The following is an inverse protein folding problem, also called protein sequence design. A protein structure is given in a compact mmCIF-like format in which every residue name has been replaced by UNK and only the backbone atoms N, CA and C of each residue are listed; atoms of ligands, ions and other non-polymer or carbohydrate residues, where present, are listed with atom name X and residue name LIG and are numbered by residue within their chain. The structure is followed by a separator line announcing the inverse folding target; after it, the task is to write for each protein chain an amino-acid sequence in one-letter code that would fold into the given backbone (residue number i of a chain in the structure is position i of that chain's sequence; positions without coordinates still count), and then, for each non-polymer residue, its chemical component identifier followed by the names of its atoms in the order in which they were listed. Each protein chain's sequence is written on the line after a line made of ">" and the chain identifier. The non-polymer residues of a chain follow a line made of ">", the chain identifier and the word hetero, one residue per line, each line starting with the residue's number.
data_IF_035724019888
#
_entry.id   IF_035724019888
#
_cell.length_a   1.000
_cell.length_b   1.000
_cell.length_c   1.000
_cell.angle_alpha   90.00
_cell.angle_beta   90.00
_cell.angle_gamma   90.00
#
_symmetry.space_group_name_H-M   'P 1'
#
loop_
_entity.id
_entity.type
_entity.pdbx_description
1 polymer ?
#
# COMPACT_ATOMS: atom_id res chain seq x y z
N UNK A 1 -126.60 17.71 37.40
CA UNK A 1 -126.36 16.34 37.16
C UNK A 1 -125.15 16.38 36.21
N UNK A 2 -125.07 17.71 35.36
CA UNK A 2 -124.08 18.18 34.44
C UNK A 2 -122.37 18.69 35.01
N UNK A 3 -122.41 19.14 36.00
CA UNK A 3 -121.10 19.34 36.96
C UNK A 3 -120.07 18.48 37.13
N UNK A 4 -120.30 17.11 37.19
CA UNK A 4 -119.67 16.04 37.61
C UNK A 4 -118.51 14.95 36.78
N UNK A 5 -119.12 15.64 35.51
CA UNK A 5 -118.71 14.80 34.20
C UNK A 5 -117.62 15.54 33.79
N UNK A 6 -117.99 16.84 33.55
CA UNK A 6 -116.68 17.77 32.66
C UNK A 6 -115.17 17.42 34.14
N UNK A 7 -114.97 17.33 35.35
CA UNK A 7 -114.19 16.76 36.49
C UNK A 7 -113.97 15.64 36.04
N UNK A 8 -114.51 14.58 35.64
CA UNK A 8 -113.90 13.50 35.69
C UNK A 8 -113.20 13.01 34.42
N UNK A 9 -113.47 13.85 33.27
CA UNK A 9 -112.74 14.20 32.08
C UNK A 9 -111.76 14.77 32.56
N UNK A 10 -111.45 15.57 32.77
CA UNK A 10 -110.35 16.78 33.16
C UNK A 10 -109.37 15.62 33.88
N UNK A 11 -109.85 14.61 35.27
CA UNK A 11 -108.73 13.99 35.93
C UNK A 11 -108.47 12.93 34.94
N UNK A 12 -109.24 12.34 33.89
CA UNK A 12 -108.75 11.34 32.79
C UNK A 12 -107.58 11.91 31.97
N UNK A 13 -107.86 13.48 31.55
CA UNK A 13 -106.68 13.48 30.60
C UNK A 13 -105.70 14.06 31.04
N UNK A 14 -105.60 13.86 32.71
CA UNK A 14 -104.58 14.28 33.81
C UNK A 14 -103.43 12.93 34.02
N UNK A 15 -103.99 11.82 33.71
CA UNK A 15 -103.77 10.45 34.16
C UNK A 15 -102.90 10.02 32.81
N UNK A 16 -103.47 10.35 31.76
CA UNK A 16 -102.43 10.18 31.01
C UNK A 16 -101.16 10.76 30.31
N UNK A 17 -100.71 11.83 30.78
CA UNK A 17 -100.00 13.12 30.60
C UNK A 17 -99.02 12.46 31.78
N UNK A 18 -99.27 11.65 32.64
CA UNK A 18 -98.32 11.16 33.82
C UNK A 18 -97.38 9.83 33.27
N UNK A 19 -98.18 8.72 32.54
CA UNK A 19 -97.33 8.02 32.20
C UNK A 19 -96.19 7.94 31.07
N UNK A 20 -95.55 9.29 30.31
CA UNK A 20 -94.87 9.09 29.58
C UNK A 20 -94.03 9.38 29.76
N UNK A 21 -93.26 9.69 31.44
CA UNK A 21 -92.24 10.45 31.90
C UNK A 21 -91.26 9.13 32.19
N UNK A 22 -90.55 9.32 31.08
CA UNK A 22 -89.00 8.02 31.72
C UNK A 22 -88.46 8.91 33.20
N UNK A 23 -88.32 8.45 34.31
CA UNK A 23 -87.17 9.19 34.95
C UNK A 23 -86.31 9.88 34.66
N UNK A 24 -85.88 11.31 34.81
CA UNK A 24 -85.34 12.33 34.74
C UNK A 24 -84.08 11.72 35.22
N UNK A 25 -83.76 10.97 36.19
CA UNK A 25 -82.56 10.54 36.35
C UNK A 25 -82.03 9.47 35.22
N UNK A 26 -82.76 8.50 34.79
CA UNK A 26 -82.52 7.84 33.87
C UNK A 26 -82.02 7.56 32.47
N UNK A 27 -82.78 9.21 32.01
CA UNK A 27 -82.59 9.78 30.90
C UNK A 27 -81.28 10.67 31.23
N UNK A 28 -80.96 11.32 32.04
CA UNK A 28 -80.13 11.93 31.92
C UNK A 28 -78.51 11.44 32.18
N UNK A 29 -79.08 9.68 32.71
CA UNK A 29 -77.67 9.18 32.67
C UNK A 29 -77.51 7.95 31.41
N UNK A 30 -78.28 8.01 30.39
CA UNK A 30 -78.23 7.22 29.18
C UNK A 30 -77.56 8.38 28.46
N UNK A 31 -77.64 9.96 28.70
CA UNK A 31 -77.62 10.94 27.61
C UNK A 31 -75.74 11.14 28.14
N UNK A 32 -75.15 11.36 29.88
CA UNK A 32 -74.06 11.01 30.19
C UNK A 32 -73.25 9.97 29.25
N UNK A 33 -73.97 8.52 29.48
CA UNK A 33 -73.11 7.73 28.75
C UNK A 33 -72.92 7.40 26.98
N UNK A 34 -73.81 8.53 26.16
CA UNK A 34 -73.82 8.44 25.02
C UNK A 34 -72.33 9.44 24.95
N UNK A 35 -72.49 10.68 25.79
CA UNK A 35 -71.33 11.56 25.58
C UNK A 35 -70.15 10.88 26.17
N UNK A 36 -70.24 10.29 27.17
CA UNK A 36 -68.67 9.13 27.60
C UNK A 36 -68.43 8.62 26.38
N UNK A 37 -69.12 7.77 25.38
CA UNK A 37 -68.99 6.14 24.43
C UNK A 37 -68.35 7.59 23.10
N UNK A 38 -69.27 8.50 22.88
CA UNK A 38 -68.80 9.70 21.84
C UNK A 38 -66.95 10.43 22.29
N UNK A 39 -66.92 10.80 23.71
CA UNK A 39 -65.45 10.86 24.41
C UNK A 39 -64.89 9.65 23.84
N UNK A 40 -65.29 8.41 24.07
CA UNK A 40 -64.02 7.47 24.05
C UNK A 40 -63.84 7.33 22.46
N UNK A 41 -65.19 7.03 21.45
CA UNK A 41 -64.76 7.22 19.88
C UNK A 41 -63.65 7.71 19.59
N UNK A 42 -63.82 9.47 19.99
CA UNK A 42 -62.49 10.44 19.19
C UNK A 42 -61.81 10.39 20.29
N UNK A 43 -61.15 9.38 21.41
CA UNK A 43 -59.89 9.06 21.93
C UNK A 43 -59.21 7.96 21.38
N UNK A 44 -59.76 6.76 20.96
CA UNK A 44 -59.64 5.90 20.22
C UNK A 44 -59.43 6.15 18.43
N UNK A 45 -60.21 7.24 18.22
CA UNK A 45 -59.96 7.29 16.53
C UNK A 45 -58.49 8.46 16.15
N UNK A 46 -58.16 9.40 17.47
CA UNK A 46 -56.75 9.88 17.54
C UNK A 46 -56.08 8.73 18.08
N UNK A 47 -55.93 7.75 18.73
CA UNK A 47 -55.05 6.81 19.06
C UNK A 47 -54.41 5.90 17.57
N UNK A 48 -55.97 5.60 17.27
CA UNK A 48 -55.57 4.95 15.60
C UNK A 48 -55.01 6.13 14.29
N UNK A 49 -55.50 7.21 14.40
CA UNK A 49 -54.87 8.44 13.89
C UNK A 49 -52.69 8.26 13.81
N UNK A 50 -52.16 8.36 15.35
CA UNK A 50 -51.31 8.47 16.08
C UNK A 50 -50.43 7.10 15.52
N UNK A 51 -51.00 5.81 15.65
CA UNK A 51 -50.35 4.72 15.06
C UNK A 51 -50.59 4.58 13.71
N UNK A 52 -51.03 4.66 12.91
CA UNK A 52 -50.81 4.74 11.91
C UNK A 52 -49.87 5.91 11.11
N UNK A 53 -49.95 7.38 11.83
CA UNK A 53 -48.14 7.96 11.63
C UNK A 53 -47.09 7.16 12.08
N UNK A 54 -47.27 6.99 13.12
CA UNK A 54 -45.98 5.78 13.87
C UNK A 54 -45.55 4.63 13.20
N UNK A 55 -46.44 3.60 12.10
CA UNK A 55 -46.49 2.76 11.93
C UNK A 55 -45.63 3.34 10.12
N UNK A 56 -46.16 4.60 9.48
CA UNK A 56 -45.45 5.11 8.11
C UNK A 56 -44.35 5.56 8.42
N UNK A 57 -44.58 6.27 9.65
CA UNK A 57 -42.89 6.78 10.20
C UNK A 57 -41.73 5.21 10.00
N UNK A 58 -42.21 4.38 11.17
CA UNK A 58 -41.17 3.11 10.99
C UNK A 58 -40.75 2.74 9.59
N UNK A 59 -42.01 3.12 9.05
CA UNK A 59 -41.69 2.01 7.76
C UNK A 59 -40.72 2.71 6.75
N UNK A 60 -40.76 4.10 6.73
CA UNK A 60 -39.61 5.09 6.18
C UNK A 60 -38.05 4.67 6.51
N UNK A 61 -38.13 4.95 7.96
CA UNK A 61 -37.36 4.45 8.02
C UNK A 61 -36.61 3.42 8.39
N UNK A 62 -37.52 1.98 8.13
CA UNK A 62 -36.83 0.51 7.27
C UNK A 62 -36.52 0.49 6.16
N UNK A 63 -37.19 1.22 5.17
CA UNK A 63 -37.06 1.47 3.87
C UNK A 63 -35.65 2.48 3.90
N UNK A 64 -35.43 3.28 4.77
CA UNK A 64 -34.20 4.21 4.89
C UNK A 64 -32.45 3.35 5.13
N UNK A 65 -33.10 2.28 6.38
CA UNK A 65 -31.97 1.19 6.38
C UNK A 65 -31.57 1.11 5.98
N UNK A 66 -32.63 -0.15 4.95
CA UNK A 66 -32.05 -1.12 4.35
C UNK A 66 -30.98 -0.70 2.94
N UNK A 67 -32.21 0.80 2.50
CA UNK A 67 -30.92 1.77 1.74
C UNK A 67 -29.35 1.60 2.20
N UNK A 68 -29.28 2.29 3.17
CA UNK A 68 -28.08 2.11 4.07
C UNK A 68 -27.31 0.89 3.92
N UNK A 69 -27.89 -0.11 4.38
CA UNK A 69 -27.20 -1.60 4.71
C UNK A 69 -26.72 -2.13 3.41
N UNK A 70 -27.58 -1.65 2.28
CA UNK A 70 -27.09 -1.73 0.79
C UNK A 70 -26.21 -1.47 -0.06
N UNK A 71 -25.60 0.14 0.88
CA UNK A 71 -24.95 0.83 0.34
C UNK A 71 -23.16 0.76 1.06
N UNK A 72 -23.95 0.29 2.37
CA UNK A 72 -22.24 -0.08 2.98
C UNK A 72 -22.06 -1.37 2.45
N UNK A 73 -23.12 -2.48 2.35
CA UNK A 73 -22.51 -3.62 2.17
C UNK A 73 -21.40 -3.71 0.50
N UNK A 74 -22.62 -2.64 -0.62
CA UNK A 74 -21.46 -2.65 -1.98
C UNK A 74 -19.95 -2.13 -1.26
N UNK A 75 -19.83 -0.38 -0.65
CA UNK A 75 -18.53 -0.09 -0.03
C UNK A 75 -17.71 -1.53 0.53
N UNK A 76 -18.41 -1.88 1.27
CA UNK A 76 -17.09 -2.75 2.08
C UNK A 76 -16.79 -4.19 0.83
N UNK A 77 -17.86 -4.45 0.25
CA UNK A 77 -17.31 -5.37 -1.08
C UNK A 77 -16.14 -5.01 -2.17
N UNK A 78 -16.58 -3.80 -2.41
CA UNK A 78 -15.31 -2.95 -3.41
C UNK A 78 -14.08 -2.56 -2.12
N UNK A 79 -14.17 -2.01 -0.90
CA UNK A 79 -12.99 -1.64 -0.10
C UNK A 79 -12.05 -3.20 -0.26
N UNK A 80 -12.89 -4.64 0.14
CA UNK A 80 -12.51 -5.96 0.05
C UNK A 80 -11.99 -6.42 -0.96
N UNK A 81 -12.51 -6.34 -1.74
CA UNK A 81 -11.98 -6.51 -3.75
C UNK A 81 -10.55 -5.90 -3.48
N UNK A 82 -10.56 -4.33 -3.32
CA UNK A 82 -9.49 -3.42 -3.26
C UNK A 82 -7.90 -3.99 -2.62
N UNK A 83 -8.25 -4.48 -1.26
CA UNK A 83 -7.69 -4.89 -0.14
C UNK A 83 -7.20 -6.20 -0.67
N UNK A 84 -7.67 -6.95 -0.62
CA UNK A 84 -7.17 -8.10 -1.52
C UNK A 84 -6.10 -8.02 -2.97
N UNK A 85 -6.75 -7.39 -4.10
CA UNK A 85 -5.99 -7.09 -4.64
C UNK A 85 -4.42 -6.39 -4.64
N UNK A 86 -4.61 -5.57 -3.84
CA UNK A 86 -3.56 -4.27 -3.23
C UNK A 86 -3.01 -5.54 -2.04
N UNK A 87 -2.81 -6.36 -1.42
CA UNK A 87 -2.16 -7.43 -0.70
C UNK A 87 -1.64 -8.28 -1.67
N UNK A 88 -2.07 -8.65 -2.57
CA UNK A 88 -1.85 -9.57 -3.72
C UNK A 88 -0.49 -9.03 -4.63
N UNK A 89 -0.22 -7.59 -4.72
CA UNK A 89 0.66 -6.55 -5.21
C UNK A 89 1.34 -6.61 -4.70
N UNK A 90 0.88 -6.05 -3.10
CA UNK A 90 2.20 -5.91 -2.24
C UNK A 90 3.32 -7.39 -2.05
N UNK A 91 2.30 -8.86 -2.21
CA UNK A 91 3.40 -9.88 -1.55
C UNK A 91 4.48 -10.23 -3.04
N UNK A 92 3.87 -10.10 -4.41
CA UNK A 92 4.77 -9.72 -5.78
C UNK A 92 5.65 -9.14 -5.62
N UNK A 93 5.46 -7.57 -5.31
CA UNK A 93 6.61 -6.93 -5.27
C UNK A 93 7.88 -7.28 -4.39
N UNK A 94 7.15 -7.75 -2.83
CA UNK A 94 8.29 -8.44 -1.92
C UNK A 94 8.91 -9.57 -2.31
N UNK A 95 8.48 -10.41 -3.17
CA UNK A 95 8.95 -11.56 -3.66
C UNK A 95 10.13 -10.91 -4.92
N UNK A 96 9.80 -10.05 -5.28
CA UNK A 96 10.68 -9.84 -6.55
C UNK A 96 12.09 -8.45 -5.91
N UNK A 97 12.11 -7.87 -4.78
CA UNK A 97 12.66 -7.01 -3.82
C UNK A 97 13.44 -8.14 -3.14
N UNK A 98 13.34 -9.00 -2.30
CA UNK A 98 13.83 -10.57 -2.06
C UNK A 98 14.76 -10.83 -2.48
N UNK A 99 14.26 -11.22 -3.94
CA UNK A 99 15.21 -12.06 -5.22
C UNK A 99 15.84 -10.89 -5.69
N UNK A 100 16.11 -9.45 -5.84
CA UNK A 100 17.08 -8.73 -6.18
C UNK A 100 18.32 -8.02 -5.08
N UNK A 101 17.68 -8.06 -3.88
CA UNK A 101 18.36 -7.90 -2.75
C UNK A 101 19.74 -9.65 -2.68
N UNK A 102 18.78 -10.75 -2.68
CA UNK A 102 19.97 -11.78 -2.99
C UNK A 102 20.73 -11.73 -4.37
N UNK A 103 20.34 -11.32 -5.29
CA UNK A 103 21.10 -11.16 -6.52
C UNK A 103 22.24 -10.33 -6.53
N UNK A 104 22.15 -9.12 -5.46
CA UNK A 104 23.16 -7.80 -5.44
C UNK A 104 24.01 -8.24 -3.95
N UNK A 105 23.48 -9.28 -2.96
CA UNK A 105 24.38 -9.92 -1.97
C UNK A 105 25.13 -11.18 -3.16
N UNK A 106 24.75 -11.75 -3.59
CA UNK A 106 25.49 -12.59 -4.72
C UNK A 106 26.69 -11.94 -5.46
N UNK A 107 26.39 -10.83 -6.09
CA UNK A 107 27.22 -9.83 -6.65
C UNK A 107 28.65 -9.57 -5.60
N UNK A 108 28.29 -8.67 -4.81
CA UNK A 108 29.06 -8.45 -3.56
C UNK A 108 30.02 -9.26 -3.16
N UNK A 109 29.59 -10.57 -3.00
CA UNK A 109 29.95 -11.26 -2.01
C UNK A 109 31.83 -12.24 -2.90
N UNK A 110 30.76 -11.85 -4.86
CA UNK A 110 31.76 -12.44 -5.70
C UNK A 110 33.26 -11.43 -6.11
N UNK A 111 33.00 -9.97 -5.94
CA UNK A 111 33.24 -8.80 -6.06
C UNK A 111 34.25 -9.00 -4.72
N UNK A 112 34.18 -9.28 -3.31
CA UNK A 112 34.85 -9.64 -2.16
C UNK A 112 35.81 -10.48 -2.60
N UNK A 113 35.44 -11.53 -2.89
CA UNK A 113 35.98 -13.19 -3.21
C UNK A 113 36.75 -12.46 -4.04
N UNK A 114 36.82 -12.14 -4.91
CA UNK A 114 37.80 -11.71 -6.39
C UNK A 114 38.74 -10.43 -5.68
N UNK A 115 38.71 -9.62 -4.67
CA UNK A 115 38.94 -8.34 -4.16
C UNK A 115 40.10 -9.48 -3.57
N UNK A 116 39.44 -10.14 -2.74
CA UNK A 116 40.73 -10.94 -1.70
C UNK A 116 41.35 -12.25 -2.15
N UNK A 117 41.40 -12.72 -3.18
CA UNK A 117 42.03 -13.30 -4.17
C UNK A 117 42.99 -12.70 -4.85
N UNK A 118 42.67 -11.45 -5.33
CA UNK A 118 44.13 -10.94 -5.87
C UNK A 118 44.54 -10.11 -4.97
N UNK A 119 44.25 -9.95 -3.79
CA UNK A 119 45.24 -9.54 -2.58
C UNK A 119 46.27 -10.46 -2.45
N UNK A 120 45.57 -11.86 -1.93
CA UNK A 120 46.46 -12.38 -1.50
C UNK A 120 46.93 -12.65 -2.62
N UNK A 121 47.43 -13.52 -3.64
CA UNK A 121 48.49 -13.29 -4.78
C UNK A 121 49.43 -12.35 -4.97
N UNK A 122 49.11 -11.10 -4.60
CA UNK A 122 49.98 -9.84 -4.52
C UNK A 122 50.40 -9.52 -3.71
N UNK A 123 50.59 -10.48 -2.11
CA UNK A 123 51.49 -9.92 -1.01
C UNK A 123 52.53 -10.20 -1.06
N UNK A 124 53.06 -10.61 -1.96
CA UNK A 124 54.79 -10.82 -2.68
C UNK A 124 54.97 -9.30 -3.08
N UNK A 125 54.28 -8.22 -2.97
CA UNK A 125 54.61 -7.06 -3.93
C UNK A 125 54.25 -5.64 -2.62
N UNK A 126 55.13 -4.96 -2.68
CA UNK A 126 54.94 -3.42 -1.79
C UNK A 126 53.72 -2.75 -2.13
N UNK A 127 53.31 -2.66 -0.68
CA UNK A 127 51.87 -1.69 -0.99
C UNK A 127 51.99 -0.71 -2.01
N UNK A 128 53.12 0.37 -2.07
CA UNK A 128 53.53 1.52 -2.66
C UNK A 128 53.07 1.34 -4.05
N UNK A 129 53.91 -0.05 -4.58
CA UNK A 129 54.08 -0.42 -6.11
C UNK A 129 52.81 -0.77 -6.64
N UNK A 130 52.19 -1.77 -5.86
CA UNK A 130 50.59 -2.23 -6.39
C UNK A 130 49.37 -2.09 -5.46
N UNK A 131 48.57 -1.76 -5.29
CA UNK A 131 47.33 -1.73 -4.75
C UNK A 131 46.62 -2.88 -5.47
N UNK A 132 45.72 -3.04 -4.50
CA UNK A 132 43.98 -3.64 -4.76
C UNK A 132 42.75 -3.43 -4.20
N UNK A 133 42.12 -2.85 -4.81
CA UNK A 133 40.55 -1.89 -4.20
C UNK A 133 39.47 -1.86 -4.76
N UNK A 134 38.71 -2.13 -4.41
CA UNK A 134 36.98 -2.04 -4.42
C UNK A 134 36.62 -0.58 -5.08
N UNK A 135 35.91 -0.32 -6.12
CA UNK A 135 35.12 0.60 -6.35
C UNK A 135 34.02 0.25 -7.63
N UNK A 136 32.99 0.53 -7.04
CA UNK A 136 31.75 0.81 -7.95
C UNK A 136 31.06 -0.36 -8.18
N UNK A 137 31.49 -1.42 -7.38
CA UNK A 137 31.80 -3.28 -8.00
C UNK A 137 32.48 -3.37 -8.97
N UNK A 138 33.51 -2.91 -8.71
CA UNK A 138 35.14 -3.40 -9.76
C UNK A 138 35.77 -3.40 -8.90
N UNK A 139 37.04 -4.76 -9.26
CA UNK A 139 38.13 -4.95 -8.75
C UNK A 139 39.18 -3.84 -9.36
N UNK A 140 39.93 -3.07 -8.80
CA UNK A 140 40.57 -2.60 -9.12
C UNK A 140 42.20 -2.62 -9.10
N UNK A 141 43.02 -3.13 -9.78
CA UNK A 141 44.61 -3.61 -9.27
C UNK A 141 45.36 -1.90 -10.45
N UNK A 142 46.04 -1.27 -9.61
CA UNK A 142 46.60 -0.11 -9.64
C UNK A 142 48.28 -0.42 -9.33
N UNK A 143 49.22 -0.66 -10.66
CA UNK A 143 50.22 -1.03 -10.22
C UNK A 143 51.20 0.28 -10.89
N UNK A 144 52.25 1.00 -10.33
CA UNK A 144 52.65 1.82 -10.50
C UNK A 144 53.53 1.80 -11.58
N UNK A 145 53.75 2.92 -12.60
CA UNK A 145 54.99 2.58 -13.73
C UNK A 145 56.18 2.51 -13.43
N UNK A 146 56.88 2.72 -12.16
CA UNK A 146 58.26 2.83 -11.81
C UNK A 146 58.05 0.88 -12.15
N UNK A 147 57.54 0.68 -11.52
CA UNK A 147 56.89 -0.98 -11.13
C UNK A 147 57.35 -2.15 -12.60
N UNK A 148 56.39 -1.06 -13.91
CA UNK A 148 56.30 -2.15 -15.06
C UNK A 148 57.41 -1.70 -15.76
N UNK A 149 57.86 -0.04 -16.56
CA UNK A 149 57.94 0.07 -17.01
C UNK A 149 59.29 1.20 -17.44
N UNK A 150 60.63 0.92 -17.77
CA UNK A 150 61.18 2.35 -17.79
C UNK A 150 61.04 3.59 -18.03
N UNK A 151 61.43 4.36 -18.11
CA UNK A 151 60.73 5.96 -18.37
C UNK A 151 60.75 5.86 -19.87
N UNK A 152 59.59 6.45 -20.32
CA UNK A 152 59.78 6.72 -21.86
C UNK A 152 59.27 5.43 -22.39
N UNK A 153 59.40 4.24 -22.00
CA UNK A 153 59.81 2.91 -22.19
C UNK A 153 57.76 2.39 -22.43
N UNK A 154 57.54 1.19 -23.78
CA UNK A 154 56.43 0.27 -23.68
C UNK A 154 56.79 -1.03 -23.08
N UNK A 155 58.19 -0.74 -22.63
CA UNK A 155 58.49 -2.72 -23.10
C UNK A 155 58.84 -2.80 -21.60
N UNK A 156 57.55 -3.91 -21.15
CA UNK A 156 57.81 -4.54 -19.46
C UNK A 156 58.99 -4.60 -18.85
N UNK A 157 59.55 -4.27 -17.72
CA UNK A 157 60.79 -4.76 -17.30
C UNK A 157 60.92 -6.48 -16.77
N UNK A 158 61.26 -6.80 -15.91
CA UNK A 158 61.36 -8.25 -15.69
C UNK A 158 61.08 -8.34 -14.45
N UNK A 159 60.92 -7.22 -13.69
CA UNK A 159 60.18 -6.87 -12.68
C UNK A 159 58.31 -6.89 -12.49
N UNK A 160 58.13 -6.09 -13.52
CA UNK A 160 56.84 -6.04 -13.94
C UNK A 160 55.65 -7.36 -14.47
N UNK A 161 57.32 -7.90 -15.08
CA UNK A 161 56.66 -9.34 -16.03
C UNK A 161 56.51 -10.34 -14.92
N UNK A 162 57.06 -10.28 -13.74
CA UNK A 162 57.09 -11.78 -12.44
C UNK A 162 55.51 -10.56 -11.95
N UNK A 163 54.98 -9.46 -11.43
CA UNK A 163 53.93 -9.18 -11.44
C UNK A 163 53.28 -9.55 -12.01
N UNK A 164 53.03 -8.74 -13.46
CA UNK A 164 51.82 -9.50 -14.45
C UNK A 164 51.74 -11.08 -14.33
N UNK A 165 52.45 -12.10 -14.34
CA UNK A 165 52.76 -13.78 -14.24
C UNK A 165 51.95 -13.71 -12.88
N UNK A 166 51.58 -13.17 -11.76
CA UNK A 166 51.14 -13.23 -10.70
C UNK A 166 49.42 -12.75 -10.89
N UNK A 167 49.06 -12.22 -11.40
CA UNK A 167 47.88 -11.52 -11.62
C UNK A 167 47.40 -11.99 -12.78
N UNK A 168 47.81 -12.59 -14.09
CA UNK A 168 47.50 -13.87 -14.65
C UNK A 168 46.79 -14.97 -14.64
N UNK A 169 47.63 -15.72 -13.64
CA UNK A 169 47.43 -16.98 -12.64
C UNK A 169 46.29 -16.55 -11.54
N UNK A 170 46.42 -15.56 -11.13
CA UNK A 170 45.48 -15.05 -10.68
C UNK A 170 43.82 -14.57 -11.47
N UNK A 171 43.65 -14.58 -12.50
CA UNK A 171 43.55 -14.20 -13.17
C UNK A 171 42.20 -15.66 -14.27
N UNK A 172 43.86 -16.21 -14.63
CA UNK A 172 42.46 -17.07 -15.39
C UNK A 172 42.66 -19.00 -14.43
N UNK A 173 42.66 -18.76 -12.89
CA UNK A 173 41.65 -19.15 -11.47
C UNK A 173 40.00 -18.71 -11.91
N UNK A 174 39.77 -17.81 -12.12
CA UNK A 174 38.67 -17.14 -12.76
C UNK A 174 37.75 -16.82 -13.94
N UNK A 175 38.05 -17.45 -14.97
CA UNK A 175 37.61 -17.44 -16.43
C UNK A 175 36.50 -16.12 -16.69
N UNK A 176 35.25 -16.44 -15.98
CA UNK A 176 33.94 -15.53 -15.77
C UNK A 176 34.43 -13.82 -15.61
N UNK A 177 35.40 -13.35 -15.61
CA UNK A 177 35.84 -12.17 -15.94
C UNK A 177 36.19 -11.53 -16.35
N UNK A 178 35.76 -10.40 -17.05
CA UNK A 178 36.14 -9.24 -17.92
C UNK A 178 37.10 -8.69 -16.89
N UNK A 179 37.95 -8.38 -17.71
CA UNK A 179 39.02 -7.61 -17.99
C UNK A 179 39.02 -6.00 -18.50
N UNK A 180 39.87 -5.62 -18.01
CA UNK A 180 39.90 -4.32 -18.82
C UNK A 180 41.23 -3.27 -18.22
N UNK A 181 42.58 -3.38 -19.11
CA UNK A 181 43.58 -2.47 -19.02
C UNK A 181 43.25 -1.29 -19.11
N UNK A 182 44.04 -0.33 -18.48
CA UNK A 182 43.84 1.34 -18.55
C UNK A 182 45.40 1.59 -18.35
N UNK A 183 45.67 2.34 -19.59
CA UNK A 183 47.24 2.95 -19.71
C UNK A 183 47.46 4.48 -19.00
N UNK A 184 48.15 4.81 -17.91
CA UNK A 184 48.06 6.49 -17.54
C UNK A 184 49.45 6.56 -18.08
N UNK A 185 49.64 7.93 -18.01
CA UNK A 185 51.32 8.84 -18.31
C UNK A 185 50.86 9.59 -17.15
N UNK A 186 51.75 10.66 -16.76
CA UNK A 186 51.98 11.86 -16.18
C UNK A 186 51.72 12.91 -17.70
N UNK A 187 51.64 14.35 -16.64
CA UNK A 187 51.63 15.36 -17.49
C UNK A 187 52.63 16.07 -18.18
N UNK A 188 53.92 14.91 -18.05
CA UNK A 188 55.22 15.43 -18.73
C UNK A 188 55.06 15.02 -20.40
N UNK A 189 55.24 16.09 -21.13
CA UNK A 189 55.60 15.44 -23.07
C UNK A 189 56.52 14.79 -23.52
N UNK A 190 56.32 13.47 -23.78
CA UNK A 190 57.27 12.82 -24.61
C UNK A 190 57.42 13.12 -26.02
N UNK A 191 58.29 13.04 -26.01
CA UNK A 191 58.19 13.48 -27.78
C UNK A 191 59.54 12.61 -28.67
N UNK A 192 59.93 11.86 -28.17
CA UNK A 192 61.39 10.92 -28.40
C UNK A 192 60.59 10.00 -29.12
N UNK A 193 60.15 8.87 -28.22
CA UNK A 193 59.97 7.37 -28.79
C UNK A 193 58.55 7.46 -29.17
N UNK A 194 57.42 8.25 -28.57
CA UNK A 194 56.42 8.05 -28.71
C UNK A 194 56.21 9.53 -29.02
N UNK A 195 54.51 9.80 -29.98
CA UNK A 195 54.41 10.98 -30.82
C UNK A 195 53.86 12.03 -29.46
N UNK A 196 52.64 11.57 -28.54
CA UNK A 196 52.42 11.85 -27.21
C UNK A 196 52.29 10.61 -26.57
N UNK A 197 51.64 11.81 -24.95
CA UNK A 197 51.36 10.78 -24.03
C UNK A 197 50.07 9.42 -24.61
N UNK A 198 49.27 10.00 -25.10
CA UNK A 198 48.22 9.12 -25.87
C UNK A 198 48.98 7.90 -26.54
N UNK A 199 49.74 8.37 -27.17
CA UNK A 199 50.25 7.05 -28.06
C UNK A 199 51.43 6.25 -27.15
N UNK A 200 51.71 6.80 -25.99
CA UNK A 200 52.45 5.97 -24.93
C UNK A 200 51.53 5.32 -23.91
N UNK A 201 50.29 5.64 -23.54
CA UNK A 201 49.76 5.19 -22.50
C UNK A 201 48.64 3.79 -23.64
N UNK A 202 48.59 3.91 -24.82
CA UNK A 202 47.93 2.82 -25.59
C UNK A 202 48.97 1.90 -25.92
N UNK A 203 50.39 2.12 -26.11
CA UNK A 203 51.03 1.32 -26.40
C UNK A 203 51.73 0.75 -25.23
N UNK A 204 51.18 0.50 -23.57
CA UNK A 204 51.76 0.43 -22.42
C UNK A 204 50.47 -0.56 -21.80
N UNK A 205 49.35 -0.36 -22.10
CA UNK A 205 47.96 -1.13 -22.01
C UNK A 205 48.28 -2.01 -22.90
N UNK A 206 48.31 -1.95 -24.31
CA UNK A 206 48.75 -3.01 -25.17
C UNK A 206 50.31 -4.03 -25.06
N UNK A 207 51.07 -4.02 -24.57
CA UNK A 207 51.98 -4.72 -24.00
C UNK A 207 51.51 -5.31 -22.79
N UNK A 208 50.83 -4.37 -21.98
CA UNK A 208 50.25 -5.66 -20.81
C UNK A 208 49.25 -6.62 -21.12
N UNK A 209 48.21 -6.35 -22.10
CA UNK A 209 46.99 -7.08 -22.32
C UNK A 209 47.74 -8.41 -23.11
N UNK A 210 49.01 -8.28 -23.93
CA UNK A 210 49.71 -9.56 -24.66
C UNK A 210 50.54 -10.04 -23.76
N UNK A 211 50.39 -9.67 -22.44
CA UNK A 211 51.51 -10.79 -21.30
C UNK A 211 50.44 -11.24 -20.82
N UNK A 212 48.95 -11.05 -20.30
CA UNK A 212 48.02 -11.45 -19.59
C UNK A 212 47.17 -12.65 -20.67
#
# INVERSE_FOLDING_TARGET
>A
MLRFKNSLFILSLFTLVLTSCVSQKKFQAALDREQSLLTQNTQLNDEVVRLRSQVENLQKDNARLISQIDEALKKYSEASGQANLTQKQLQEEQQRLLELRRLLQQQRDAVENLRKKMADALVGFNSNELSVFTKNGRVYVSMQESLLFPSGSAVVNEKGKAALETVAQALNNNPDINVVVEGHTDSIPIRRTFEDNWALSVARATSIVRLL
#
